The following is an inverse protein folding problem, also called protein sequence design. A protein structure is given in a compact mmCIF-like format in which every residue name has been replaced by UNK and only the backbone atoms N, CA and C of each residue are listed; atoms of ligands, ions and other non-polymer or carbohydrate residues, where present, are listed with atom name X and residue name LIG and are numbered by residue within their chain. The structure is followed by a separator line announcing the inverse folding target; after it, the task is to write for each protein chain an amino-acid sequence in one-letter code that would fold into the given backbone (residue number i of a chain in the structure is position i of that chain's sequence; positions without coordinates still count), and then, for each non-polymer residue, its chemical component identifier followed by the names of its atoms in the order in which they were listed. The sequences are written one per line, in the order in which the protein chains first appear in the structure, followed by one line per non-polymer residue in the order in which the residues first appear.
data_IF_101039380641
#
_entry.id   IF_101039380641
#
_cell.length_a   1.000
_cell.length_b   1.000
_cell.length_c   1.000
_cell.angle_alpha   90.00
_cell.angle_beta   90.00
_cell.angle_gamma   90.00
#
_symmetry.space_group_name_H-M   'P 1'
#
loop_
_entity.id
_entity.type
_entity.pdbx_description
1 polymer ?
#
# COMPACT_ATOMS: atom_id res chain seq x y z
N UNK A 1 -68.90 21.77 -13.00
CA UNK A 1 -67.26 21.41 -12.98
C UNK A 1 -67.64 20.09 -12.41
N UNK A 2 -67.43 19.15 -12.95
CA UNK A 2 -67.63 17.53 -12.78
C UNK A 2 -66.79 16.72 -11.89
N UNK A 3 -66.93 16.03 -10.86
CA UNK A 3 -66.24 15.41 -9.94
C UNK A 3 -65.18 14.33 -10.49
N UNK A 4 -65.48 13.89 -11.64
CA UNK A 4 -64.90 13.02 -12.31
C UNK A 4 -63.38 13.39 -12.95
N UNK A 5 -62.78 14.75 -13.29
CA UNK A 5 -61.34 15.21 -13.28
C UNK A 5 -60.81 14.95 -12.79
N UNK A 6 -60.49 14.55 -11.55
CA UNK A 6 -59.32 14.39 -10.34
C UNK A 6 -58.46 13.26 -11.39
N UNK A 7 -57.05 13.66 -11.52
CA UNK A 7 -56.50 12.13 -12.35
C UNK A 7 -56.12 11.40 -11.41
N UNK A 8 -56.28 10.00 -11.97
CA UNK A 8 -55.73 8.82 -11.05
C UNK A 8 -54.54 9.00 -10.67
N UNK A 9 -53.87 9.22 -9.83
CA UNK A 9 -52.59 9.32 -9.40
C UNK A 9 -52.51 7.42 -9.51
N UNK A 10 -51.76 7.01 -10.77
CA UNK A 10 -51.24 5.87 -10.81
C UNK A 10 -50.19 5.42 -10.12
N UNK A 11 -49.98 4.99 -8.95
CA UNK A 11 -49.26 4.04 -8.15
C UNK A 11 -47.75 3.61 -9.64
N UNK A 12 -46.53 3.97 -9.43
CA UNK A 12 -45.70 3.60 -10.03
C UNK A 12 -45.59 1.91 -9.99
N UNK A 13 -45.24 1.10 -10.83
CA UNK A 13 -45.07 -0.52 -10.06
C UNK A 13 -43.85 -0.37 -9.33
N UNK A 14 -44.44 -1.08 -8.42
CA UNK A 14 -43.32 -1.59 -7.44
C UNK A 14 -41.72 -1.97 -8.22
N UNK A 15 -40.66 -1.50 -7.79
CA UNK A 15 -39.55 -1.80 -8.43
C UNK A 15 -39.04 -3.48 -8.35
N UNK A 16 -38.53 -4.36 -8.80
CA UNK A 16 -37.71 -5.44 -9.12
C UNK A 16 -36.86 -5.58 -7.79
N UNK A 17 -36.57 -6.67 -6.99
CA UNK A 17 -35.17 -6.85 -6.35
C UNK A 17 -33.81 -6.66 -7.37
N UNK A 18 -33.81 -6.66 -8.44
CA UNK A 18 -32.82 -6.61 -9.08
C UNK A 18 -32.67 -5.01 -9.54
N UNK A 19 -34.05 -4.38 -9.49
CA UNK A 19 -33.59 -3.24 -10.02
C UNK A 19 -33.01 -1.71 -8.91
N UNK A 20 -33.63 -2.84 -7.79
CA UNK A 20 -33.17 -1.58 -6.37
C UNK A 20 -31.76 -2.44 -6.08
N UNK A 21 -31.16 -3.25 -6.74
CA UNK A 21 -30.07 -3.75 -6.48
C UNK A 21 -29.20 -2.56 -7.45
N UNK A 22 -29.14 -2.78 -8.40
CA UNK A 22 -28.42 -1.82 -9.82
C UNK A 22 -28.42 -0.46 -9.28
N UNK A 23 -29.85 0.08 -8.65
CA UNK A 23 -30.14 1.42 -8.34
C UNK A 23 -28.97 1.65 -6.81
N UNK A 24 -28.63 0.91 -6.31
CA UNK A 24 -27.68 0.84 -5.06
C UNK A 24 -26.41 0.63 -5.50
N UNK A 25 -26.01 0.12 -6.74
CA UNK A 25 -24.50 -0.26 -7.11
C UNK A 25 -24.48 1.27 -7.66
N UNK A 26 -25.24 1.58 -8.41
CA UNK A 26 -24.68 2.93 -9.24
C UNK A 26 -24.95 4.14 -7.85
N UNK A 27 -25.51 4.26 -7.46
CA UNK A 27 -25.54 5.61 -6.18
C UNK A 27 -24.31 5.33 -5.39
N UNK A 28 -23.69 4.04 -5.24
CA UNK A 28 -22.50 4.42 -4.54
C UNK A 28 -21.19 4.10 -5.31
N UNK A 29 -21.13 3.85 -6.54
CA UNK A 29 -20.16 4.13 -7.52
C UNK A 29 -20.14 6.01 -7.88
N UNK A 30 -21.51 6.54 -8.01
CA UNK A 30 -21.25 7.96 -8.06
C UNK A 30 -21.07 8.38 -6.58
N UNK A 31 -21.46 8.19 -5.37
CA UNK A 31 -20.64 8.40 -4.19
C UNK A 31 -19.04 8.59 -4.04
N UNK A 32 -18.92 7.48 -4.63
CA UNK A 32 -17.33 6.33 -4.55
C UNK A 32 -16.35 7.78 -5.35
N UNK A 33 -16.71 7.75 -6.83
CA UNK A 33 -16.27 8.86 -7.85
C UNK A 33 -16.46 10.44 -6.96
N UNK A 34 -17.81 11.10 -6.67
CA UNK A 34 -17.77 12.25 -6.29
C UNK A 34 -16.52 11.89 -4.80
N UNK A 35 -16.78 11.12 -3.99
CA UNK A 35 -15.21 11.63 -3.23
C UNK A 35 -13.81 11.29 -3.95
N UNK A 36 -13.63 10.61 -5.38
CA UNK A 36 -12.93 10.64 -5.49
C UNK A 36 -12.62 11.72 -6.00
N UNK A 37 -13.17 12.54 -6.58
CA UNK A 37 -12.96 13.81 -7.15
C UNK A 37 -12.38 14.82 -6.58
N UNK A 38 -13.40 15.30 -4.90
CA UNK A 38 -13.20 15.65 -4.27
C UNK A 38 -11.44 15.88 -2.83
N UNK A 39 -10.87 14.88 -3.66
CA UNK A 39 -9.45 14.50 -3.51
C UNK A 39 -8.96 14.63 -4.32
N UNK A 40 -9.19 15.36 -5.56
CA UNK A 40 -8.14 16.20 -6.22
C UNK A 40 -7.25 16.83 -5.84
N UNK A 41 -5.76 17.01 -6.23
CA UNK A 41 -5.11 18.17 -5.46
C UNK A 41 -5.23 17.60 -4.13
N UNK A 42 -5.59 16.65 -3.57
CA UNK A 42 -5.38 16.36 -1.78
C UNK A 42 -4.19 16.46 -1.16
N UNK A 43 -3.06 16.18 -2.22
CA UNK A 43 -1.91 16.35 -1.18
C UNK A 43 -0.96 17.60 -1.36
N UNK A 44 -1.40 18.30 -2.43
CA UNK A 44 -0.89 19.87 -2.44
C UNK A 44 -0.77 20.95 -0.89
N UNK A 45 0.14 20.87 -0.94
CA UNK A 45 1.19 21.28 -1.31
C UNK A 45 2.40 19.99 -1.00
N UNK A 46 1.99 19.29 -0.17
CA UNK A 46 3.15 17.86 0.25
C UNK A 46 3.71 17.70 -0.96
N UNK A 47 5.13 17.00 -0.77
CA UNK A 47 5.68 16.07 -2.02
C UNK A 47 5.53 14.82 -1.12
N UNK A 48 4.96 13.81 -1.80
CA UNK A 48 4.81 12.11 -1.18
C UNK A 48 5.11 11.37 -2.17
N UNK A 49 5.92 10.38 -1.16
CA UNK A 49 6.86 9.77 -1.97
C UNK A 49 6.35 7.64 -1.33
N UNK A 50 6.29 7.02 -2.55
CA UNK A 50 5.34 5.96 -2.39
C UNK A 50 6.41 4.85 -3.27
N UNK A 51 6.07 3.68 -2.97
CA UNK A 51 6.62 2.21 -3.65
C UNK A 51 5.89 1.77 -4.92
N UNK A 52 6.28 1.75 -5.46
CA UNK A 52 5.11 0.37 -7.32
C UNK A 52 5.31 -1.01 -6.80
N UNK A 53 5.20 -1.05 -5.48
CA UNK A 53 5.35 -2.55 -5.38
C UNK A 53 3.52 -3.46 -5.04
N UNK A 54 3.03 -4.14 -5.16
CA UNK A 54 1.50 -4.31 -5.58
C UNK A 54 0.79 -3.98 -3.95
N UNK A 55 1.62 -4.44 -2.82
CA UNK A 55 1.40 -4.32 -1.29
C UNK A 55 0.78 -2.66 -1.08
N UNK A 56 1.64 -1.89 -1.88
CA UNK A 56 1.01 -0.35 -1.80
C UNK A 56 0.66 0.17 -2.33
N UNK A 57 -0.17 -0.27 -3.52
CA UNK A 57 -1.61 -0.02 -4.49
C UNK A 57 -2.25 0.56 -3.52
N UNK A 58 -2.94 -0.69 -2.60
CA UNK A 58 -4.49 -0.12 -1.87
C UNK A 58 -3.92 1.05 -1.04
N UNK A 59 -2.84 1.65 -0.83
CA UNK A 59 -2.51 3.37 0.31
C UNK A 59 -2.41 4.45 -1.36
N UNK A 60 -2.18 4.25 -2.43
CA UNK A 60 -1.88 5.39 -3.46
C UNK A 60 -2.75 5.19 -4.53
N UNK A 61 -3.72 4.49 -3.81
CA UNK A 61 -4.94 4.16 -4.92
C UNK A 61 -6.11 5.72 -5.01
N UNK A 62 -5.87 6.05 -6.29
CA UNK A 62 -6.81 7.55 -6.26
C UNK A 62 -5.53 8.68 -6.27
N UNK A 63 -4.20 8.61 -6.11
CA UNK A 63 -3.59 9.89 -5.75
C UNK A 63 -1.95 9.21 -6.55
N UNK A 64 -2.29 8.61 -7.56
CA UNK A 64 -1.37 7.95 -8.60
C UNK A 64 -0.38 8.98 -9.45
N UNK A 65 -1.31 10.39 -9.64
CA UNK A 65 -0.88 11.29 -9.92
C UNK A 65 0.01 12.47 -9.27
N UNK A 66 0.19 12.14 -8.14
CA UNK A 66 0.21 12.82 -7.24
C UNK A 66 1.75 12.78 -6.24
N UNK A 67 1.84 11.43 -6.37
CA UNK A 67 2.97 10.64 -5.60
C UNK A 67 4.04 10.17 -6.38
N UNK A 68 5.12 10.58 -6.06
CA UNK A 68 6.36 10.52 -6.58
C UNK A 68 6.89 8.29 -6.07
N UNK A 69 6.74 7.85 -7.30
CA UNK A 69 6.78 6.48 -7.50
C UNK A 69 8.30 6.52 -7.12
N UNK A 70 9.12 5.84 -6.22
CA UNK A 70 10.47 4.80 -6.68
C UNK A 70 10.57 4.03 -5.85
N UNK A 71 11.98 3.15 -5.86
CA UNK A 71 12.11 1.75 -4.42
C UNK A 71 12.23 2.62 -3.33
N UNK A 72 12.41 2.08 -2.29
CA UNK A 72 12.46 2.16 -1.04
C UNK A 72 14.38 3.18 -0.32
N UNK A 73 14.95 2.57 -1.41
CA UNK A 73 16.65 3.04 -0.84
C UNK A 73 16.37 4.32 -1.26
N UNK A 74 15.56 4.43 -2.87
CA UNK A 74 15.61 6.24 -3.35
C UNK A 74 14.91 7.11 -2.61
N UNK A 75 13.56 6.68 -2.18
CA UNK A 75 12.59 7.11 -1.36
C UNK A 75 13.64 8.11 0.02
N UNK A 76 14.21 6.73 0.82
CA UNK A 76 15.14 7.27 1.72
C UNK A 76 16.01 8.30 1.10
N UNK A 77 16.16 8.17 0.24
CA UNK A 77 17.56 9.40 -0.46
C UNK A 77 17.03 10.56 -0.33
N UNK A 78 15.70 10.48 -0.65
CA UNK A 78 14.70 12.03 -1.03
C UNK A 78 14.68 12.06 0.30
N UNK A 79 14.22 11.70 0.93
CA UNK A 79 13.54 12.09 2.47
C UNK A 79 14.75 12.78 3.20
N UNK A 80 16.01 12.23 3.33
CA UNK A 80 17.31 12.46 3.80
C UNK A 80 17.96 13.96 3.33
N UNK A 81 17.23 14.59 2.05
CA UNK A 81 17.46 15.39 1.39
C UNK A 81 16.35 16.27 1.50
N UNK A 82 15.87 16.56 2.26
CA UNK A 82 14.20 17.12 2.20
C UNK A 82 13.97 17.41 1.07
N UNK A 83 13.76 16.63 0.00
CA UNK A 83 13.19 16.40 -1.32
C UNK A 83 12.15 15.80 -1.21
N UNK A 84 11.22 15.26 -0.19
CA UNK A 84 10.26 14.88 0.42
C UNK A 84 9.84 15.35 1.22
N UNK A 85 8.42 15.41 1.21
CA UNK A 85 8.05 15.85 3.30
C UNK A 85 7.05 14.48 3.86
N UNK A 86 6.94 13.58 3.06
CA UNK A 86 6.39 12.27 3.52
C UNK A 86 6.82 10.89 2.17
N UNK A 87 6.91 9.71 3.04
CA UNK A 87 6.64 8.48 2.23
C UNK A 87 7.54 7.16 2.80
N UNK A 88 6.67 6.27 2.27
CA UNK A 88 6.48 5.11 2.51
C UNK A 88 7.86 4.22 2.21
N UNK A 89 8.90 4.25 3.27
CA UNK A 89 9.99 4.17 3.78
C UNK A 89 10.38 2.64 3.98
N UNK A 90 11.15 2.02 4.38
CA UNK A 90 11.75 0.77 4.73
C UNK A 90 11.90 1.21 6.47
N UNK A 91 11.62 0.01 7.45
CA UNK A 91 11.44 0.29 8.77
C UNK A 91 12.76 0.66 9.22
N UNK A 92 13.86 -0.12 8.67
CA UNK A 92 15.15 -0.09 9.09
C UNK A 92 15.87 1.33 8.83
N UNK A 93 15.11 2.56 7.68
CA UNK A 93 15.69 3.81 7.17
C UNK A 93 15.44 4.48 9.07
N UNK A 94 14.06 4.33 9.51
CA UNK A 94 13.39 4.88 10.81
C UNK A 94 14.30 4.67 11.93
N UNK A 95 14.42 3.22 11.83
CA UNK A 95 15.43 2.41 13.11
C UNK A 95 17.01 2.70 13.28
N UNK A 96 17.58 3.34 12.04
CA UNK A 96 18.66 3.51 11.59
C UNK A 96 18.89 5.09 11.92
N UNK A 97 18.13 6.01 11.65
CA UNK A 97 18.48 7.45 11.71
C UNK A 97 17.14 8.27 12.69
N UNK A 98 17.72 8.78 13.18
CA UNK A 98 17.07 9.15 14.48
C UNK A 98 15.91 10.67 14.12
N UNK A 99 15.39 10.60 12.97
CA UNK A 99 14.77 12.16 12.25
C UNK A 99 13.45 11.66 11.87
N UNK A 100 12.98 10.71 11.98
CA UNK A 100 11.65 10.89 10.94
C UNK A 100 10.50 10.55 12.16
N UNK A 101 9.48 11.20 12.08
CA UNK A 101 8.28 10.75 12.37
C UNK A 101 7.65 9.94 12.02
N UNK A 102 7.22 8.81 12.81
CA UNK A 102 6.27 7.64 11.82
C UNK A 102 4.89 7.73 12.19
N UNK A 103 3.87 7.98 11.08
CA UNK A 103 2.30 7.85 11.46
C UNK A 103 1.90 6.98 11.95
N UNK A 104 1.18 7.49 12.86
CA UNK A 104 0.33 5.81 13.13
C UNK A 104 -1.13 5.64 12.36
N UNK A 105 -1.47 4.24 12.75
CA UNK A 105 -2.38 3.94 12.41
C UNK A 105 -1.92 3.56 10.58
N UNK A 106 -1.01 3.55 10.31
CA UNK A 106 -0.74 3.35 8.43
C UNK A 106 0.00 2.50 8.53
N UNK A 107 0.84 1.52 7.71
CA UNK A 107 2.18 0.54 7.77
C UNK A 107 1.67 -0.36 6.41
N UNK A 108 2.83 -0.86 5.69
CA UNK A 108 2.91 -1.81 5.14
C UNK A 108 3.35 -3.06 5.79
N UNK A 109 2.49 -3.66 6.89
CA UNK A 109 2.61 -4.97 7.71
C UNK A 109 2.00 -6.25 7.52
N UNK A 110 2.36 -7.09 8.51
CA UNK A 110 1.65 -8.22 8.43
C UNK A 110 1.54 -9.09 9.78
N UNK A 111 0.79 -9.52 9.70
CA UNK A 111 0.65 -10.36 11.49
C UNK A 111 0.56 -12.28 10.84
N UNK A 112 1.20 -12.82 10.47
CA UNK A 112 1.63 -13.60 10.32
C UNK A 112 2.50 -13.68 8.94
N UNK A 113 2.35 -14.71 8.04
CA UNK A 113 3.33 -14.84 6.59
C UNK A 113 3.04 -13.64 5.55
N UNK A 114 4.13 -13.79 5.18
CA UNK A 114 4.02 -12.79 3.75
C UNK A 114 4.28 -13.35 2.54
N UNK A 115 3.31 -13.22 1.32
CA UNK A 115 3.79 -13.61 0.34
C UNK A 115 4.93 -13.07 -0.99
N UNK A 116 5.45 -12.19 -0.37
CA UNK A 116 6.38 -11.34 -0.89
C UNK A 116 7.66 -10.96 -0.84
N UNK A 117 7.97 -11.62 0.39
CA UNK A 117 9.32 -11.94 1.00
C UNK A 117 9.55 -13.43 1.15
N UNK A 118 10.77 -13.68 0.37
CA UNK A 118 11.17 -15.36 0.52
C UNK A 118 12.44 -15.54 0.63
N UNK A 119 13.08 -16.74 1.19
CA UNK A 119 14.00 -17.22 1.16
C UNK A 119 14.07 -18.38 0.46
N UNK A 120 14.91 -18.43 -0.71
CA UNK A 120 14.54 -19.75 -1.41
C UNK A 120 15.96 -20.40 -1.02
N UNK A 121 15.66 -21.48 -0.85
CA UNK A 121 17.02 -22.61 -0.60
C UNK A 121 16.69 -23.82 -1.01
N UNK A 122 17.72 -24.61 -1.06
CA UNK A 122 17.89 -26.04 -2.22
C UNK A 122 18.14 -27.39 -0.71
N UNK A 123 18.77 -26.96 0.60
CA UNK A 123 19.06 -27.51 1.09
C UNK A 123 18.39 -27.02 2.69
N UNK A 124 18.66 -27.86 3.77
CA UNK A 124 18.15 -27.29 4.84
C UNK A 124 18.63 -26.12 5.51
N UNK A 125 18.13 -25.28 5.76
CA UNK A 125 18.15 -24.06 6.30
C UNK A 125 19.70 -24.07 7.38
N UNK A 126 19.51 -24.75 8.64
CA UNK A 126 20.57 -25.22 8.85
C UNK A 126 22.24 -25.47 8.42
N UNK A 127 22.12 -25.87 7.40
CA UNK A 127 23.53 -26.27 6.20
C UNK A 127 23.97 -24.79 5.60
N UNK A 128 23.03 -23.82 5.63
CA UNK A 128 23.46 -22.64 4.88
C UNK A 128 24.60 -21.87 5.20
N UNK A 129 25.42 -21.78 4.32
CA UNK A 129 26.82 -20.71 4.66
C UNK A 129 26.74 -19.51 4.05
N UNK A 130 26.03 -19.23 2.75
CA UNK A 130 26.07 -18.17 2.26
C UNK A 130 24.59 -18.01 1.78
N UNK A 131 24.20 -16.38 2.15
CA UNK A 131 22.72 -15.83 1.39
C UNK A 131 23.31 -14.88 0.58
N UNK A 132 22.49 -15.25 -0.85
CA UNK A 132 22.81 -14.34 -1.90
C UNK A 132 21.21 -13.24 -1.71
N UNK A 133 21.25 -11.80 -1.52
CA UNK A 133 20.46 -11.09 -1.14
C UNK A 133 20.28 -9.48 -2.35
N UNK A 134 19.21 -9.44 -2.51
CA UNK A 134 19.02 -8.51 -3.41
C UNK A 134 18.79 -6.80 -2.89
N UNK A 135 20.28 -6.25 -3.50
CA UNK A 135 20.65 -4.92 -2.93
C UNK A 135 19.15 -4.13 -2.65
N UNK A 136 17.94 -3.86 -3.27
CA UNK A 136 16.99 -3.40 -3.17
C UNK A 136 16.43 -3.37 -1.81
N UNK A 137 16.71 -4.12 -1.20
CA UNK A 137 15.75 -5.52 0.07
C UNK A 137 16.38 -5.23 1.01
N UNK A 138 16.10 -3.92 1.96
CA UNK A 138 17.27 -3.31 3.49
C UNK A 138 16.03 -3.93 4.53
N UNK A 139 14.91 -4.09 5.03
CA UNK A 139 13.94 -4.55 5.69
C UNK A 139 14.26 -5.91 5.87
N UNK A 140 13.60 -6.98 4.82
CA UNK A 140 13.85 -8.28 4.50
C UNK A 140 15.13 -8.93 5.03
N UNK A 141 16.30 -8.48 4.44
CA UNK A 141 17.51 -8.41 4.79
C UNK A 141 17.97 -8.24 6.14
N UNK A 142 17.77 -7.84 6.80
CA UNK A 142 17.38 -7.28 8.52
C UNK A 142 16.95 -8.11 8.93
N UNK A 143 15.78 -8.76 8.65
CA UNK A 143 14.73 -9.33 9.64
C UNK A 143 15.03 -10.87 9.58
N UNK A 144 15.94 -11.05 8.15
CA UNK A 144 16.81 -12.77 8.13
C UNK A 144 18.07 -12.61 8.78
N UNK A 145 18.61 -11.73 9.27
CA UNK A 145 20.10 -11.53 9.71
C UNK A 145 19.33 -12.07 11.25
N UNK A 146 18.51 -11.20 12.14
CA UNK A 146 17.61 -11.44 13.52
C UNK A 146 17.16 -12.93 12.98
N UNK A 147 16.41 -13.72 12.43
CA UNK A 147 16.31 -14.63 12.72
C UNK A 147 17.06 -16.21 12.28
N UNK A 148 18.15 -15.59 11.33
CA UNK A 148 18.99 -16.29 11.42
C UNK A 148 20.00 -16.57 12.71
N UNK A 149 19.90 -15.64 13.24
CA UNK A 149 20.77 -15.39 14.32
C UNK A 149 19.95 -15.65 15.96
N UNK A 150 19.08 -15.43 15.93
CA UNK A 150 17.87 -16.40 17.10
C UNK A 150 18.09 -17.98 17.13
N UNK A 151 18.39 -18.62 15.29
CA UNK A 151 18.80 -19.88 15.40
C UNK A 151 20.32 -20.10 15.94
N UNK A 152 20.89 -19.20 16.08
CA UNK A 152 22.46 -19.43 16.07
C UNK A 152 22.81 -20.03 14.68
N UNK A 153 22.73 -19.29 13.51
CA UNK A 153 23.26 -19.50 12.42
C UNK A 153 23.72 -17.99 11.87
N UNK A 154 25.07 -18.42 11.39
CA UNK A 154 26.26 -17.19 11.00
C UNK A 154 26.40 -17.34 9.63
N UNK A 155 25.67 -17.46 8.64
CA UNK A 155 25.82 -17.49 6.91
C UNK A 155 26.47 -15.98 6.73
N UNK A 156 27.54 -16.19 5.71
CA UNK A 156 28.27 -14.95 4.91
C UNK A 156 26.91 -14.32 3.80
N UNK A 157 26.75 -12.90 4.01
CA UNK A 157 25.51 -12.25 3.70
C UNK A 157 26.84 -11.75 2.14
N UNK A 158 25.72 -12.02 0.51
CA UNK A 158 26.42 -11.32 0.20
C UNK A 158 25.80 -10.71 -1.36
N UNK A 159 25.65 -10.19 -2.23
CA UNK A 159 25.19 -9.49 -3.29
C UNK A 159 24.70 -10.66 -3.83
N UNK A 160 23.21 -10.75 -4.48
CA UNK A 160 22.40 -11.65 -5.22
C UNK A 160 23.19 -10.18 -6.91
N UNK A 161 23.99 -11.15 -7.93
CA UNK A 161 24.44 -10.84 -9.01
C UNK A 161 23.28 -10.72 -9.83
N UNK A 162 23.52 -8.96 -10.40
CA UNK A 162 21.74 -8.59 -11.39
C UNK A 162 22.56 -8.88 -12.71
#
# INVERSE_FOLDING_TARGET
MNPEDVPKLRLAQPETAEDLVRRVERERRAAYLQRESNLERSLAPFRVGSVSYLNAVPLTRGLEEEVLFATPSKLAELLQRDELDAGLVSVTEVLFNDRYDVLDDIAVASLGEVKSVLLAHRKPIAEVREVFCDPASLTSVQLLRVLLAERGLKPQFLPLAS
#
